data_IF_032642185198
#
_entry.id   IF_032642185198
#
_cell.length_a   1.000
_cell.length_b   1.000
_cell.length_c   1.000
_cell.angle_alpha   90.00
_cell.angle_beta   90.00
_cell.angle_gamma   90.00
#
_symmetry.space_group_name_H-M   'P 1'
#
loop_
_entity.id
_entity.type
_entity.pdbx_description
1 polymer ?
#
# COMPACT_ATOMS: atom_id res chain seq x y z
N UNK A 1 -5.81 -8.26 39.87
CA UNK A 1 -6.12 -6.74 39.43
C UNK A 1 -7.34 -6.97 38.60
N UNK A 2 -8.20 -6.61 38.30
CA UNK A 2 -9.44 -6.86 37.56
C UNK A 2 -9.78 -5.71 36.61
N UNK A 3 -8.98 -6.17 35.17
CA UNK A 3 -8.79 -4.92 34.62
C UNK A 3 -10.10 -4.61 33.60
N UNK A 4 -11.18 -3.45 34.38
CA UNK A 4 -12.39 -2.93 33.75
C UNK A 4 -11.66 -2.54 32.53
N UNK A 5 -12.68 -3.68 31.56
CA UNK A 5 -12.70 -3.00 30.18
C UNK A 5 -13.42 -2.35 30.01
N UNK A 6 -13.58 -1.12 29.76
CA UNK A 6 -14.61 -0.17 29.42
C UNK A 6 -14.82 -0.30 27.95
N UNK A 7 -15.70 -1.06 27.49
CA UNK A 7 -16.32 -0.79 26.24
C UNK A 7 -16.77 0.47 26.25
N UNK A 8 -16.24 1.64 25.41
CA UNK A 8 -16.57 2.95 25.09
C UNK A 8 -17.69 2.71 24.19
N UNK A 9 -19.01 2.25 24.37
CA UNK A 9 -20.04 2.15 23.08
C UNK A 9 -20.58 3.59 23.65
N UNK A 10 -20.59 3.96 22.35
CA UNK A 10 -21.55 4.99 22.30
C UNK A 10 -23.04 4.72 22.76
N UNK A 11 -23.66 5.39 23.61
CA UNK A 11 -24.90 5.63 24.58
C UNK A 11 -25.38 5.12 23.40
N UNK A 12 -26.40 4.01 23.73
CA UNK A 12 -27.24 3.87 22.13
C UNK A 12 -27.15 3.20 21.38
N UNK A 13 -26.19 2.04 21.01
CA UNK A 13 -25.62 1.87 19.73
C UNK A 13 -25.47 -0.02 20.53
N UNK A 14 -26.20 -1.32 20.45
CA UNK A 14 -25.71 -2.74 20.19
C UNK A 14 -24.56 -2.74 18.91
N UNK A 15 -24.06 -2.01 18.58
CA UNK A 15 -23.20 -2.27 17.27
C UNK A 15 -21.65 -2.62 18.04
N UNK A 16 -21.70 -3.96 17.17
CA UNK A 16 -20.40 -5.06 17.10
C UNK A 16 -18.77 -3.59 17.62
N UNK A 17 -18.10 -4.16 18.53
CA UNK A 17 -16.56 -3.72 18.96
C UNK A 17 -15.94 -3.36 17.70
N UNK A 18 -15.93 -4.42 16.47
CA UNK A 18 -15.13 -4.66 15.49
C UNK A 18 -15.49 -3.21 14.18
N UNK A 19 -16.95 -3.04 14.15
CA UNK A 19 -17.76 -2.45 13.13
C UNK A 19 -17.89 -0.77 14.12
N UNK A 20 -17.50 -0.72 15.07
CA UNK A 20 -17.30 0.40 15.80
C UNK A 20 -15.90 0.87 15.72
N UNK A 21 -15.13 0.00 15.28
CA UNK A 21 -13.50 0.58 15.14
C UNK A 21 -13.54 0.99 13.69
N UNK A 22 -14.30 0.05 12.44
CA UNK A 22 -14.32 0.20 11.62
C UNK A 22 -14.49 1.70 11.21
N UNK A 23 -15.39 2.18 11.59
CA UNK A 23 -16.39 3.48 11.77
C UNK A 23 -15.67 4.52 12.75
N UNK A 24 -14.36 4.48 13.33
CA UNK A 24 -13.59 5.32 14.06
C UNK A 24 -14.27 5.82 15.18
N UNK A 25 -15.39 4.97 15.58
CA UNK A 25 -16.10 5.26 17.13
C UNK A 25 -15.86 4.77 18.08
N UNK A 26 -13.90 4.46 18.34
CA UNK A 26 -13.25 3.63 19.44
C UNK A 26 -11.86 4.33 18.94
N UNK A 27 -11.35 5.34 20.17
CA UNK A 27 -10.23 5.92 19.88
C UNK A 27 -8.86 5.54 19.98
N UNK A 28 -7.85 5.32 19.58
CA UNK A 28 -6.74 4.90 19.05
C UNK A 28 -6.63 3.65 18.52
N UNK A 29 -7.77 3.08 17.86
CA UNK A 29 -8.08 1.93 17.20
C UNK A 29 -8.51 2.39 15.82
N UNK A 30 -7.94 1.70 14.66
CA UNK A 30 -8.27 1.85 13.69
C UNK A 30 -8.39 0.97 12.61
N UNK A 31 -8.84 0.33 12.04
CA UNK A 31 -9.00 -0.87 10.77
C UNK A 31 -7.94 -1.14 9.38
N UNK A 32 -6.96 -1.61 9.74
CA UNK A 32 -5.78 -2.02 9.06
C UNK A 32 -6.69 -3.15 7.76
N UNK A 33 -6.59 -2.16 6.29
CA UNK A 33 -7.37 -3.22 5.18
C UNK A 33 -5.65 -3.49 4.17
N UNK A 34 -5.53 -5.01 4.29
CA UNK A 34 -4.64 -5.54 3.12
C UNK A 34 -5.42 -5.89 2.23
N UNK A 35 -5.28 -5.90 0.94
CA UNK A 35 -5.70 -6.88 -0.59
C UNK A 35 -4.79 -7.26 -0.70
N UNK A 36 -4.98 -8.57 -1.24
CA UNK A 36 -4.03 -9.70 -2.26
C UNK A 36 -4.68 -9.91 -3.28
N UNK A 37 -4.31 -10.44 -4.31
CA UNK A 37 -4.87 -11.18 -5.24
C UNK A 37 -3.58 -11.78 -5.81
N UNK A 38 -4.37 -13.41 -6.24
CA UNK A 38 -3.14 -14.83 -6.26
C UNK A 38 -4.37 -15.10 -7.83
N UNK A 39 -4.16 -14.60 -8.86
CA UNK A 39 -5.01 -15.29 -10.27
C UNK A 39 -5.02 -16.59 -10.43
N UNK A 40 -3.89 -17.48 -10.06
CA UNK A 40 -3.43 -18.34 -10.11
C UNK A 40 -3.54 -19.61 -8.96
N UNK A 41 -4.56 -19.98 -8.40
CA UNK A 41 -4.47 -20.67 -7.01
C UNK A 41 -4.92 -22.41 -7.21
N UNK A 42 -4.30 -23.69 -7.45
CA UNK A 42 -4.07 -24.47 -7.56
C UNK A 42 -4.65 -25.34 -6.14
N UNK A 43 -3.61 -26.60 -6.25
CA UNK A 43 -4.04 -27.25 -4.90
C UNK A 43 -3.08 -27.49 -4.12
N UNK A 44 -2.07 -26.67 -4.29
CA UNK A 44 -0.99 -26.21 -2.73
C UNK A 44 -1.36 -25.08 -2.26
N UNK A 45 -0.84 -24.60 -1.13
CA UNK A 45 -1.07 -24.19 -0.20
C UNK A 45 -0.30 -22.14 -1.17
N UNK A 46 -0.92 -21.51 -1.38
CA UNK A 46 0.05 -19.97 -1.71
C UNK A 46 -0.41 -19.00 -0.64
N UNK A 47 0.42 -18.30 -1.35
CA UNK A 47 0.10 -16.57 -0.91
C UNK A 47 -0.98 -15.41 -1.71
N UNK A 48 -1.75 -14.97 -1.00
CA UNK A 48 -2.84 -14.30 -1.59
C UNK A 48 -1.65 -12.49 -1.86
N UNK A 49 -0.67 -12.31 -1.73
CA UNK A 49 0.24 -10.93 -1.79
C UNK A 49 0.80 -11.37 -3.26
N UNK A 50 0.55 -10.47 -3.91
CA UNK A 50 0.86 -10.29 -5.19
C UNK A 50 2.53 -10.65 -5.58
N UNK A 51 3.44 -10.20 -5.00
CA UNK A 51 4.69 -9.94 -4.66
C UNK A 51 5.46 -11.33 -4.65
N UNK A 52 4.48 -12.39 -4.15
CA UNK A 52 5.21 -13.61 -3.43
C UNK A 52 5.25 -13.72 -2.02
N UNK A 53 5.47 -14.62 -0.90
CA UNK A 53 6.46 -15.00 0.06
C UNK A 53 5.25 -14.57 0.74
N UNK A 54 6.11 -13.93 2.33
CA UNK A 54 5.14 -13.34 3.31
C UNK A 54 5.29 -11.89 3.11
N UNK A 55 4.47 -11.27 3.85
CA UNK A 55 4.30 -9.74 3.86
C UNK A 55 5.35 -9.01 4.47
N UNK A 56 6.03 -8.31 5.00
CA UNK A 56 6.42 -7.50 6.34
C UNK A 56 6.48 -6.33 6.39
N UNK A 57 6.10 -6.31 7.85
CA UNK A 57 5.49 -4.97 7.81
C UNK A 57 6.42 -3.90 8.19
N UNK A 58 6.51 -2.58 8.38
CA UNK A 58 7.31 -1.58 8.69
C UNK A 58 6.95 -1.95 10.38
N UNK A 59 8.10 -1.74 11.63
CA UNK A 59 8.10 -1.67 12.87
C UNK A 59 7.91 -0.26 13.20
N UNK A 60 8.17 0.33 12.56
CA UNK A 60 8.55 2.38 12.72
C UNK A 60 7.97 2.81 11.38
N UNK A 61 7.30 4.29 11.90
CA UNK A 61 7.34 5.01 10.43
C UNK A 61 8.16 5.15 9.69
N UNK A 62 8.51 4.93 8.31
CA UNK A 62 9.43 5.52 7.67
C UNK A 62 8.86 6.01 6.69
N UNK A 63 9.82 7.07 5.74
CA UNK A 63 9.71 7.47 4.43
C UNK A 63 9.77 6.27 3.38
N UNK A 64 8.54 6.42 2.77
CA UNK A 64 8.97 5.64 1.47
C UNK A 64 8.91 6.28 0.46
N UNK A 65 9.10 5.39 -0.97
CA UNK A 65 9.16 5.70 -2.15
C UNK A 65 8.57 4.87 -3.03
N UNK A 66 8.02 5.38 -4.28
CA UNK A 66 7.64 4.41 -5.30
C UNK A 66 8.81 4.62 -6.68
N UNK A 67 8.76 3.21 -7.17
CA UNK A 67 9.61 3.21 -8.39
C UNK A 67 8.73 1.59 -9.44
N UNK A 68 9.21 1.98 -10.31
CA UNK A 68 9.06 1.16 -11.17
C UNK A 68 10.39 0.16 -11.82
N UNK A 69 9.82 -1.27 -12.01
CA UNK A 69 11.16 -1.89 -12.51
C UNK A 69 11.59 -1.55 -14.43
N UNK A 70 10.44 -0.94 -14.74
CA UNK A 70 10.49 0.05 -16.12
C UNK A 70 10.84 1.40 -16.23
N UNK A 71 11.59 1.92 -16.82
CA UNK A 71 11.56 3.49 -17.61
C UNK A 71 10.73 4.16 -18.18
N UNK A 72 9.83 3.15 -18.47
CA UNK A 72 8.57 3.47 -19.23
C UNK A 72 7.80 3.61 -18.47
N UNK A 73 7.61 3.76 -17.48
CA UNK A 73 6.41 4.13 -16.21
C UNK A 73 6.69 5.61 -15.64
N UNK A 74 7.20 6.41 -16.30
CA UNK A 74 7.11 7.72 -16.54
C UNK A 74 6.65 8.73 -16.96
N UNK A 75 6.57 10.05 -16.76
CA UNK A 75 5.59 11.09 -17.16
C UNK A 75 6.22 11.13 -18.91
N UNK A 76 5.30 11.52 -19.68
CA UNK A 76 5.59 11.76 -21.09
C UNK A 76 6.02 10.44 -21.76
N UNK A 77 5.82 9.23 -20.94
CA UNK A 77 6.12 7.73 -21.80
C UNK A 77 4.90 7.15 -21.35
N UNK A 78 4.65 5.90 -22.49
CA UNK A 78 3.62 4.97 -22.79
C UNK A 78 3.12 3.82 -21.59
N UNK A 79 3.98 4.03 -20.21
CA UNK A 79 3.52 3.47 -19.07
C UNK A 79 2.83 3.53 -17.90
N UNK A 80 2.64 3.60 -17.24
CA UNK A 80 2.12 4.39 -15.83
C UNK A 80 2.70 5.17 -15.88
N UNK A 81 2.11 6.72 -15.25
CA UNK A 81 2.35 7.98 -15.37
C UNK A 81 2.52 8.98 -13.58
N UNK A 82 1.55 7.78 -13.05
CA UNK A 82 0.89 8.51 -11.72
C UNK A 82 0.46 7.84 -10.89
N UNK A 83 0.96 7.44 -9.97
CA UNK A 83 0.45 6.00 -8.48
C UNK A 83 -0.05 7.26 -7.46
N UNK A 84 -1.53 6.37 -7.04
CA UNK A 84 -1.54 6.54 -5.85
C UNK A 84 -1.21 5.95 -4.57
N UNK A 85 -0.58 6.43 -3.32
CA UNK A 85 -0.34 5.65 -2.43
C UNK A 85 -1.25 5.93 -0.67
N UNK A 86 -1.89 4.43 -0.59
CA UNK A 86 -2.68 5.08 0.51
C UNK A 86 -2.45 3.84 2.01
N UNK A 87 -2.62 4.54 3.05
CA UNK A 87 -1.87 4.07 3.90
C UNK A 87 -2.35 4.65 5.71
N UNK A 88 -1.28 4.24 6.54
CA UNK A 88 -1.71 5.04 7.93
C UNK A 88 -0.41 5.75 7.65
N UNK A 89 -0.24 7.01 8.47
CA UNK A 89 0.80 8.11 8.99
C UNK A 89 1.98 7.76 10.41
N UNK A 90 2.89 8.33 10.76
CA UNK A 90 3.34 7.81 12.48
C UNK A 90 2.37 7.86 13.25
N UNK A 91 1.07 8.73 13.59
CA UNK A 91 -0.07 8.64 14.38
C UNK A 91 -0.81 7.85 14.12
N UNK A 92 -0.83 6.89 12.91
CA UNK A 92 -2.20 6.15 12.50
C UNK A 92 -3.33 6.45 11.81
N UNK A 93 -3.01 7.78 11.68
CA UNK A 93 -4.01 7.96 10.45
C UNK A 93 -4.26 7.77 9.37
N UNK A 94 -5.22 8.00 8.52
CA UNK A 94 -5.49 7.62 7.31
C UNK A 94 -4.24 8.96 6.56
N UNK A 95 -3.70 8.76 5.89
CA UNK A 95 -3.18 9.15 4.47
C UNK A 95 -2.50 8.49 3.45
N UNK A 96 -3.13 9.24 2.15
CA UNK A 96 -3.22 9.29 0.53
C UNK A 96 -1.85 10.43 0.49
N UNK A 97 -1.24 9.65 -0.83
CA UNK A 97 0.10 10.70 -1.24
C UNK A 97 -0.59 10.53 -2.95
N UNK A 98 -0.33 10.74 -3.97
CA UNK A 98 -0.42 10.80 -5.25
C UNK A 98 0.95 11.44 -5.76
N UNK A 99 1.70 10.90 -6.81
CA UNK A 99 3.00 11.41 -7.26
C UNK A 99 2.90 10.70 -8.60
N UNK A 100 4.02 11.44 -9.48
CA UNK A 100 3.79 11.37 -10.74
C UNK A 100 5.74 10.49 -10.85
N UNK A 101 5.40 9.29 -11.67
CA UNK A 101 6.55 7.99 -11.90
C UNK A 101 7.64 8.82 -12.14
N UNK A 102 8.83 8.35 -12.07
CA UNK A 102 9.99 8.73 -12.45
C UNK A 102 10.62 7.56 -13.18
N UNK A 103 10.52 6.45 -13.68
CA UNK A 103 11.24 5.42 -14.12
C UNK A 103 11.29 4.52 -12.95
N UNK A 104 12.43 4.12 -12.83
CA UNK A 104 13.16 2.84 -12.13
C UNK A 104 14.03 4.11 -11.02
N UNK A 105 13.75 5.30 -10.89
CA UNK A 105 13.69 6.21 -9.64
C UNK A 105 13.21 5.94 -8.93
N UNK A 106 13.63 6.15 -7.34
CA UNK A 106 12.36 6.17 -6.25
C UNK A 106 11.53 7.69 -6.10
N UNK A 107 10.81 7.66 -6.70
CA UNK A 107 9.89 8.96 -6.25
C UNK A 107 9.24 9.15 -4.32
N UNK A 108 9.71 10.08 -3.83
CA UNK A 108 8.90 10.28 -2.17
C UNK A 108 7.73 10.47 -1.93
N UNK A 109 7.09 9.39 -0.88
CA UNK A 109 6.04 9.60 -0.40
C UNK A 109 5.79 10.37 0.78
N UNK A 110 6.85 10.84 1.00
CA UNK A 110 6.73 10.63 2.66
C UNK A 110 6.66 9.42 3.89
N UNK A 111 6.26 9.67 5.00
CA UNK A 111 6.49 8.73 6.24
C UNK A 111 5.07 7.99 6.33
N UNK A 112 5.21 6.96 6.56
CA UNK A 112 4.47 5.73 6.95
C UNK A 112 4.39 4.78 7.66
N UNK A 113 3.72 4.33 8.48
CA UNK A 113 3.68 2.67 8.73
C UNK A 113 3.12 1.94 8.31
N UNK A 114 2.18 1.84 7.61
CA UNK A 114 1.43 1.17 6.85
C UNK A 114 1.13 1.70 5.30
N UNK A 115 0.97 0.70 4.63
CA UNK A 115 0.92 0.92 3.11
C UNK A 115 -0.67 -0.01 2.74
N UNK A 116 -1.36 0.35 2.51
CA UNK A 116 -2.86 -0.79 2.68
C UNK A 116 -3.24 -0.54 0.87
N UNK A 117 -3.07 0.29 0.18
CA UNK A 117 -2.75 -0.06 -1.27
C UNK A 117 -1.92 1.18 -2.21
N UNK A 118 -1.97 0.71 -3.32
CA UNK A 118 -1.11 1.55 -4.36
C UNK A 118 -2.14 1.48 -5.54
N UNK A 119 -2.46 2.08 -6.10
CA UNK A 119 -3.25 2.21 -7.62
C UNK A 119 -2.82 2.67 -8.39
N UNK A 120 -2.47 2.78 -9.84
CA UNK A 120 -2.07 3.72 -11.16
C UNK A 120 -3.13 4.62 -11.26
N UNK A 121 -2.85 5.90 -11.07
CA UNK A 121 -3.91 6.89 -11.40
C UNK A 121 -4.04 7.23 -12.59
N UNK A 122 -2.82 7.22 -13.29
CA UNK A 122 -2.54 7.56 -14.52
C UNK A 122 -1.84 6.90 -15.44
N UNK A 123 -1.86 6.53 -16.87
CA UNK A 123 -1.41 5.58 -17.62
C UNK A 123 -1.06 6.48 -18.93
N UNK A 124 0.47 6.56 -19.80
CA UNK A 124 0.27 6.53 -21.22
C UNK A 124 -0.35 5.77 -22.05
N UNK A 125 0.46 6.16 -23.11
CA UNK A 125 -0.34 5.39 -24.51
C UNK A 125 -0.84 3.52 -24.36
N UNK A 126 -0.01 3.79 -23.54
CA UNK A 126 0.04 1.83 -23.27
C UNK A 126 -1.20 1.55 -22.15
N UNK A 127 -1.83 2.61 -21.75
CA UNK A 127 -3.06 2.08 -20.74
C UNK A 127 -3.01 1.65 -19.76
N UNK A 128 -2.03 1.38 -19.13
CA UNK A 128 -0.96 0.44 -17.72
C UNK A 128 0.33 0.59 -17.82
N UNK A 129 0.46 0.26 -16.15
CA UNK A 129 1.94 -0.20 -16.27
C UNK A 129 3.04 -0.89 -16.91
N UNK A 130 4.09 -0.34 -17.64
CA UNK A 130 5.03 -1.39 -17.96
C UNK A 130 5.97 -1.87 -17.42
N UNK A 131 6.24 -2.07 -15.88
CA UNK A 131 6.95 -2.90 -15.25
C UNK A 131 6.23 -2.59 -14.35
N UNK A 132 7.03 -3.70 -13.17
CA UNK A 132 6.21 -4.04 -12.13
C UNK A 132 6.95 -2.83 -11.24
N UNK A 133 5.29 -2.13 -10.41
CA UNK A 133 5.61 -0.76 -9.66
C UNK A 133 5.53 -1.41 -8.13
N UNK A 134 7.01 -0.74 -7.14
CA UNK A 134 6.88 -1.33 -6.24
C UNK A 134 7.07 0.32 -5.18
N UNK A 135 6.79 -0.33 -3.94
CA UNK A 135 6.49 0.58 -2.88
C UNK A 135 7.85 0.52 -1.49
N UNK A 136 8.67 0.93 -1.40
CA UNK A 136 9.27 0.59 -0.79
C UNK A 136 10.43 1.86 -0.01
N UNK A 137 11.73 1.27 0.98
CA UNK A 137 12.50 2.70 1.89
C UNK A 137 13.45 3.26 0.92
N UNK A 138 14.01 2.67 -0.39
CA UNK A 138 14.79 2.61 -0.57
C UNK A 138 14.67 4.23 -1.73
N UNK A 139 15.65 5.42 -1.86
CA UNK A 139 15.05 6.29 -2.81
C UNK A 139 15.87 5.75 -4.35
N UNK A 140 16.74 5.14 -4.04
CA UNK A 140 17.23 4.77 -5.78
C UNK A 140 17.55 3.16 -5.76
N UNK A 141 15.92 2.73 -5.93
CA UNK A 141 16.64 1.03 -5.71
C UNK A 141 17.23 0.48 -6.76
N UNK A 142 17.82 -0.51 -7.01
CA UNK A 142 18.29 -1.25 -8.27
C UNK A 142 17.54 -1.79 -9.39
N UNK A 143 17.54 -0.84 -10.19
CA UNK A 143 16.76 -0.99 -11.51
C UNK A 143 14.91 -0.59 -11.39
N UNK A 144 15.19 0.06 -10.36
CA UNK A 144 14.10 0.32 -9.82
C UNK A 144 13.74 -0.67 -8.86
N UNK A 145 13.76 -1.77 -8.41
CA UNK A 145 12.96 -3.11 -7.62
C UNK A 145 14.22 -2.54 -5.92
N UNK A 146 13.42 -2.43 -5.53
CA UNK A 146 13.60 -2.40 -3.82
C UNK A 146 14.05 -3.50 -3.14
N UNK A 147 14.32 -3.70 -2.01
CA UNK A 147 14.44 -5.41 -1.15
C UNK A 147 13.77 -5.60 -0.65
N UNK A 148 13.05 -4.65 -0.16
CA UNK A 148 11.63 -4.84 0.19
C UNK A 148 10.57 -3.97 -0.51
N UNK A 149 9.36 -4.65 -0.78
CA UNK A 149 8.06 -3.86 -0.68
C UNK A 149 7.23 -3.77 0.22
N UNK A 150 6.41 -2.72 -0.14
CA UNK A 150 5.63 -2.66 1.18
C UNK A 150 4.05 -2.53 0.07
N UNK A 151 4.39 -2.53 -1.32
CA UNK A 151 2.97 -2.27 -1.76
C UNK A 151 3.89 -3.16 -3.26
N UNK A 152 2.91 -3.38 -4.04
CA UNK A 152 3.44 -3.90 -5.17
C UNK A 152 2.22 -4.11 -6.85
N UNK A 153 2.37 -3.74 -8.15
CA UNK A 153 1.49 -3.61 -8.70
C UNK A 153 2.54 -4.23 -10.35
N UNK A 154 1.92 -5.46 -10.27
CA UNK A 154 2.55 -6.43 -11.34
C UNK A 154 2.56 -5.69 -12.89
N UNK A 155 3.11 -5.98 -14.05
CA UNK A 155 3.25 -5.21 -14.98
C UNK A 155 2.34 -5.26 -15.82
N UNK A 156 1.24 -4.56 -16.25
CA UNK A 156 -0.04 -4.52 -16.79
C UNK A 156 -1.20 -4.78 -16.23
N UNK A 157 -1.16 -4.67 -14.69
CA UNK A 157 -2.14 -5.19 -13.87
C UNK A 157 -2.77 -3.96 -13.17
N UNK A 158 -2.13 -2.50 -13.54
CA UNK A 158 -2.36 -0.80 -12.97
C UNK A 158 -3.40 -0.46 -14.35
N UNK A 159 -4.43 -0.81 -13.70
CA UNK A 159 -5.73 0.07 -14.39
C UNK A 159 -6.53 0.55 -13.17
#
# INVERSE_FOLDING_TARGET
MTKTVSSVSRAGTDEPWELQVSREHISYHETNYKFGFNPLIDDAQETVWAKGGLYTYLSSASTLYVSSSSGLDDVGNTGATAVTVSGLDADYKEKSVSVNLDGQNGVELGEFIRVNRAVVTAAGSGGTNAGNIHVGTESSPSSGVPATSYAYIAAGDGQ
#
